data_IF_040545025621
#
_entry.id   IF_040545025621
#
_cell.length_a   1.000
_cell.length_b   1.000
_cell.length_c   1.000
_cell.angle_alpha   90.00
_cell.angle_beta   90.00
_cell.angle_gamma   90.00
#
_symmetry.space_group_name_H-M   'P 1'
#
loop_
_entity.id
_entity.type
_entity.pdbx_description
1 polymer ?
#
# COMPACT_ATOMS: atom_id res chain seq x y z
N UNK A 1 -30.03 72.20 -20.87
CA UNK A 1 -29.85 72.12 -19.07
C UNK A 1 -31.30 71.96 -18.63
N UNK A 2 -31.30 70.92 -18.27
CA UNK A 2 -32.39 70.28 -17.26
C UNK A 2 -32.13 69.36 -16.25
N UNK A 3 -32.19 69.68 -14.95
CA UNK A 3 -31.29 68.92 -14.00
C UNK A 3 -32.86 68.50 -13.21
N UNK A 4 -32.33 67.59 -11.89
CA UNK A 4 -33.05 66.64 -10.87
C UNK A 4 -33.66 65.53 -11.35
N UNK A 5 -33.59 64.68 -10.20
CA UNK A 5 -32.93 63.97 -8.67
C UNK A 5 -32.97 62.62 -8.86
N UNK A 6 -31.88 61.70 -8.23
CA UNK A 6 -31.62 61.52 -7.18
C UNK A 6 -32.64 60.36 -6.49
N UNK A 7 -32.48 58.76 -6.43
CA UNK A 7 -32.96 58.06 -5.50
C UNK A 7 -33.31 56.82 -6.54
N UNK A 8 -32.86 55.35 -6.17
CA UNK A 8 -32.02 54.40 -5.08
C UNK A 8 -32.72 53.07 -4.99
N UNK A 9 -31.66 52.08 -4.68
CA UNK A 9 -31.63 51.44 -3.67
C UNK A 9 -32.59 50.00 -4.42
N UNK A 10 -31.90 48.83 -3.79
CA UNK A 10 -32.28 47.42 -3.23
C UNK A 10 -31.88 46.12 -4.74
N UNK A 11 -30.99 45.82 -4.46
CA UNK A 11 -30.23 44.02 -4.69
C UNK A 11 -31.73 43.45 -3.58
N UNK A 12 -31.71 42.50 -4.57
CA UNK A 12 -33.12 41.43 -3.80
C UNK A 12 -32.46 40.21 -4.38
N UNK A 13 -31.87 39.54 -4.01
CA UNK A 13 -31.43 37.98 -4.91
C UNK A 13 -32.56 37.54 -3.59
N UNK A 14 -33.74 37.13 -4.67
CA UNK A 14 -34.74 36.51 -4.75
C UNK A 14 -34.25 34.99 -4.41
N UNK A 15 -34.18 34.28 -3.35
CA UNK A 15 -34.02 32.51 -2.97
C UNK A 15 -35.10 32.12 -3.56
N UNK A 16 -35.60 32.02 -4.45
CA UNK A 16 -36.89 31.21 -4.51
C UNK A 16 -36.66 29.62 -3.99
N UNK A 17 -37.49 29.65 -3.06
CA UNK A 17 -37.59 28.06 -2.00
C UNK A 17 -38.05 27.01 -3.27
N UNK A 18 -37.62 26.04 -3.53
CA UNK A 18 -38.46 25.29 -4.47
C UNK A 18 -39.34 24.59 -3.92
N UNK A 19 -40.41 24.39 -4.97
CA UNK A 19 -41.60 24.26 -4.64
C UNK A 19 -41.15 22.43 -4.75
N UNK A 20 -42.22 21.64 -3.49
CA UNK A 20 -42.18 20.55 -3.51
C UNK A 20 -43.15 20.33 -3.85
N UNK A 21 -43.38 20.01 -5.63
CA UNK A 21 -44.58 19.05 -6.05
C UNK A 21 -44.64 17.88 -5.93
N UNK A 22 -45.86 17.52 -4.80
CA UNK A 22 -45.79 15.82 -4.53
C UNK A 22 -46.22 15.46 -5.82
N UNK A 23 -46.16 14.18 -6.17
CA UNK A 23 -46.89 13.68 -7.15
C UNK A 23 -48.39 13.24 -6.73
N UNK A 24 -49.37 14.41 -7.18
CA UNK A 24 -50.43 14.18 -7.09
C UNK A 24 -51.22 13.41 -8.26
N UNK A 25 -51.39 11.40 -7.61
CA UNK A 25 -52.45 11.07 -8.07
C UNK A 25 -53.94 11.47 -7.55
N UNK A 26 -54.72 12.20 -8.79
CA UNK A 26 -55.67 12.59 -8.26
C UNK A 26 -56.51 11.98 -9.37
N UNK A 27 -57.98 11.78 -9.18
CA UNK A 27 -58.96 11.68 -10.19
C UNK A 27 -59.58 12.85 -10.41
N UNK A 28 -60.18 13.40 -11.41
CA UNK A 28 -60.94 14.44 -11.33
C UNK A 28 -61.13 14.69 -13.23
N UNK A 29 -62.69 15.22 -12.64
CA UNK A 29 -63.63 15.20 -13.81
C UNK A 29 -63.62 16.95 -14.34
N UNK A 30 -63.05 17.37 -15.27
CA UNK A 30 -63.48 18.58 -16.41
C UNK A 30 -64.41 18.94 -16.89
N UNK A 31 -64.60 20.23 -16.75
CA UNK A 31 -66.19 20.52 -17.51
C UNK A 31 -65.93 20.89 -18.85
N UNK A 32 -66.83 21.11 -19.77
CA UNK A 32 -67.34 21.26 -21.33
C UNK A 32 -66.37 22.69 -21.35
N UNK A 33 -65.55 22.84 -22.40
CA UNK A 33 -64.62 23.86 -22.61
C UNK A 33 -63.45 24.51 -21.71
N UNK A 34 -63.17 23.39 -20.77
CA UNK A 34 -61.87 23.48 -19.63
C UNK A 34 -60.57 22.75 -19.94
N UNK A 35 -59.54 23.32 -20.09
CA UNK A 35 -58.26 22.79 -20.04
C UNK A 35 -57.58 22.16 -19.18
N UNK A 36 -56.80 21.29 -18.79
CA UNK A 36 -55.88 21.00 -18.01
C UNK A 36 -54.53 20.33 -18.19
N UNK A 37 -53.57 20.80 -17.81
CA UNK A 37 -52.39 20.62 -17.77
C UNK A 37 -52.02 19.54 -16.65
N UNK A 38 -51.62 18.45 -17.07
CA UNK A 38 -51.20 17.72 -16.14
C UNK A 38 -49.29 17.68 -16.39
N UNK A 39 -48.36 17.46 -15.47
CA UNK A 39 -46.90 17.85 -15.40
C UNK A 39 -46.52 16.29 -15.64
N UNK A 40 -45.74 15.76 -16.51
CA UNK A 40 -44.97 14.47 -17.00
C UNK A 40 -43.98 14.85 -16.62
N UNK A 41 -43.35 14.14 -15.12
CA UNK A 41 -42.24 14.17 -14.48
C UNK A 41 -41.59 12.83 -15.01
N UNK A 42 -40.38 13.01 -15.69
CA UNK A 42 -39.39 11.83 -15.85
C UNK A 42 -38.77 11.45 -14.54
N UNK A 43 -38.07 10.86 -13.79
CA UNK A 43 -36.37 11.25 -12.69
C UNK A 43 -35.80 9.88 -13.44
N UNK A 44 -34.58 10.37 -13.40
CA UNK A 44 -33.24 9.49 -13.83
C UNK A 44 -32.40 9.47 -12.23
N UNK A 45 -32.15 8.00 -12.09
CA UNK A 45 -31.15 7.96 -10.32
C UNK A 45 -30.11 7.30 -11.25
N UNK A 46 -29.08 7.79 -10.92
CA UNK A 46 -27.16 7.46 -11.17
C UNK A 46 -27.07 6.79 -9.99
N UNK A 47 -26.82 5.34 -9.85
CA UNK A 47 -25.95 4.63 -9.10
C UNK A 47 -24.88 4.50 -9.75
N UNK A 48 -23.55 4.77 -8.90
CA UNK A 48 -22.28 4.81 -9.19
C UNK A 48 -21.60 3.13 -8.21
N UNK A 49 -21.41 2.37 -8.80
CA UNK A 49 -20.85 0.95 -7.84
C UNK A 49 -19.35 0.91 -8.07
N UNK A 50 -18.55 1.75 -7.52
CA UNK A 50 -16.95 1.01 -7.59
C UNK A 50 -16.81 -0.43 -7.09
N UNK A 51 -16.47 -1.03 -8.70
CA UNK A 51 -15.54 -2.06 -8.02
C UNK A 51 -14.65 -1.78 -7.40
N UNK A 52 -14.01 -3.16 -6.66
CA UNK A 52 -12.85 -3.12 -6.20
C UNK A 52 -11.92 -3.77 -6.81
N UNK A 53 -10.89 -3.49 -6.88
CA UNK A 53 -9.52 -3.48 -7.64
C UNK A 53 -8.34 -3.33 -6.63
N UNK A 54 -7.66 -4.65 -7.14
CA UNK A 54 -6.78 -5.19 -6.40
C UNK A 54 -5.23 -4.71 -6.95
N UNK A 55 -4.54 -4.25 -6.68
CA UNK A 55 -3.02 -4.09 -7.41
C UNK A 55 -1.64 -3.60 -6.12
N UNK A 56 -1.10 -4.48 -6.09
CA UNK A 56 0.11 -4.52 -5.13
C UNK A 56 1.40 -4.31 -6.02
N UNK A 57 2.30 -3.72 -5.74
CA UNK A 57 3.90 -3.71 -6.40
C UNK A 57 4.75 -3.88 -4.89
N UNK A 58 5.84 -4.91 -5.32
CA UNK A 58 6.97 -5.30 -4.81
C UNK A 58 7.93 -5.03 -5.22
N UNK A 59 9.05 -4.82 -4.73
CA UNK A 59 10.74 -4.76 -5.04
C UNK A 59 11.04 -5.02 -3.80
N UNK A 60 12.73 -5.20 -4.04
CA UNK A 60 13.16 -6.08 -2.88
C UNK A 60 15.16 -6.03 -3.61
N UNK A 61 15.85 -6.02 -2.69
CA UNK A 61 16.98 -6.14 -2.80
C UNK A 61 18.06 -7.38 -2.92
N UNK A 62 19.08 -6.99 -3.67
CA UNK A 62 19.52 -8.30 -3.93
C UNK A 62 20.03 -9.19 -2.34
N UNK A 63 19.49 -10.14 -2.15
CA UNK A 63 19.37 -11.21 -1.33
C UNK A 63 20.43 -12.32 -1.39
N UNK A 64 21.42 -12.08 -2.31
CA UNK A 64 22.85 -12.54 -1.87
C UNK A 64 23.69 -11.98 -0.85
N UNK A 65 24.05 -12.75 -0.05
CA UNK A 65 24.99 -12.44 1.22
C UNK A 65 26.59 -12.72 0.87
N UNK A 66 27.73 -12.14 1.05
CA UNK A 66 28.45 -12.79 0.78
C UNK A 66 30.00 -12.76 1.87
N UNK A 67 29.85 -13.67 2.93
CA UNK A 67 30.96 -13.63 4.07
C UNK A 67 31.96 -14.11 4.01
N UNK A 68 33.16 -12.86 3.98
CA UNK A 68 34.88 -12.94 4.13
C UNK A 68 35.61 -13.99 5.29
N UNK A 69 36.68 -14.59 5.12
CA UNK A 69 37.11 -15.51 5.70
C UNK A 69 38.28 -14.99 5.71
N UNK A 70 39.66 -14.32 5.58
CA UNK A 70 41.08 -14.23 6.13
C UNK A 70 41.34 -15.40 7.48
N UNK A 71 42.24 -16.02 7.16
CA UNK A 71 43.08 -16.82 8.05
C UNK A 71 44.62 -16.15 7.82
N UNK A 72 45.22 -15.58 8.56
CA UNK A 72 46.60 -15.31 8.90
C UNK A 72 47.46 -16.09 9.91
N UNK A 73 48.41 -16.81 9.26
CA UNK A 73 49.26 -17.87 10.60
C UNK A 73 49.90 -16.77 10.92
N UNK A 74 50.97 -16.85 11.81
CA UNK A 74 51.87 -16.25 12.64
C UNK A 74 52.98 -16.75 13.23
N UNK A 75 53.97 -17.40 12.40
CA UNK A 75 55.04 -18.45 13.12
C UNK A 75 55.16 -17.69 14.50
N UNK A 76 55.83 -18.78 15.50
CA UNK A 76 56.28 -18.34 16.55
C UNK A 76 58.07 -19.00 17.12
N UNK A 77 58.77 -18.24 16.96
CA UNK A 77 60.29 -19.19 16.86
C UNK A 77 60.39 -19.38 17.96
N UNK A 78 59.91 -19.19 19.46
CA UNK A 78 60.26 -19.44 20.79
C UNK A 78 59.66 -20.96 20.86
N UNK A 79 58.22 -21.38 20.27
CA UNK A 79 57.54 -22.49 20.65
C UNK A 79 57.58 -23.62 18.97
N UNK A 80 57.99 -22.64 18.12
CA UNK A 80 57.97 -23.46 17.21
C UNK A 80 56.72 -24.07 16.56
N UNK A 81 55.72 -23.19 17.32
CA UNK A 81 53.96 -23.14 16.58
C UNK A 81 53.49 -21.97 15.66
N UNK A 82 53.05 -22.37 14.97
CA UNK A 82 51.86 -21.20 14.38
C UNK A 82 50.68 -20.85 15.12
N UNK A 83 50.51 -19.55 15.71
CA UNK A 83 48.98 -19.09 16.05
C UNK A 83 48.37 -18.62 14.32
N UNK A 84 47.25 -18.80 14.58
CA UNK A 84 46.24 -18.88 13.58
C UNK A 84 45.19 -17.69 14.20
N UNK A 85 45.42 -16.35 12.91
CA UNK A 85 44.51 -15.31 13.68
C UNK A 85 43.40 -15.24 12.16
N UNK A 86 42.14 -15.49 12.67
CA UNK A 86 40.52 -15.35 11.73
C UNK A 86 39.77 -14.30 11.66
N UNK A 87 39.90 -13.86 10.49
CA UNK A 87 38.94 -12.44 10.76
C UNK A 87 38.08 -13.03 9.78
N UNK A 88 36.66 -12.67 10.34
CA UNK A 88 35.60 -13.28 9.63
C UNK A 88 34.66 -11.87 9.13
N UNK A 89 33.80 -11.85 7.83
CA UNK A 89 32.60 -10.56 8.10
C UNK A 89 32.31 -10.35 6.61
N UNK A 90 30.75 -9.95 6.77
CA UNK A 90 29.92 -9.79 5.92
C UNK A 90 29.81 -8.46 5.22
N UNK A 91 29.77 -8.67 3.87
CA UNK A 91 29.65 -7.77 2.92
C UNK A 91 28.99 -6.92 3.15
N UNK A 92 27.82 -7.01 3.06
CA UNK A 92 26.71 -6.74 3.37
C UNK A 92 25.67 -8.14 4.56
N UNK A 93 24.75 -7.73 5.30
CA UNK A 93 24.08 -8.42 6.03
C UNK A 93 22.73 -7.61 6.32
N UNK A 94 22.28 -6.69 5.43
CA UNK A 94 21.06 -6.65 5.21
C UNK A 94 20.47 -6.38 3.74
N UNK A 95 18.91 -6.47 3.55
CA UNK A 95 18.30 -6.27 2.24
C UNK A 95 16.66 -5.93 2.69
N UNK A 96 16.19 -4.92 1.73
CA UNK A 96 15.12 -4.28 2.08
C UNK A 96 14.27 -4.95 1.09
N UNK A 97 12.89 -5.24 1.35
CA UNK A 97 12.10 -5.64 0.84
C UNK A 97 10.81 -4.17 1.06
N UNK A 98 10.73 -3.57 -0.07
CA UNK A 98 8.75 -2.87 -0.15
C UNK A 98 7.91 -3.78 -0.72
N UNK A 99 6.70 -3.45 -0.35
CA UNK A 99 5.74 -3.57 -1.07
C UNK A 99 4.67 -2.02 -0.99
N UNK A 100 4.00 -1.99 -2.09
CA UNK A 100 3.15 -0.60 -2.44
C UNK A 100 1.59 -1.00 -2.52
N UNK A 101 0.57 -0.33 -1.94
CA UNK A 101 -0.68 -0.49 -2.45
C UNK A 101 -1.29 0.36 -3.35
N UNK A 102 -1.44 -0.05 -4.78
CA UNK A 102 -1.76 0.85 -5.94
C UNK A 102 -3.81 0.32 -5.47
N UNK A 103 -4.10 -0.43 -4.88
CA UNK A 103 -5.40 -0.68 -4.75
C UNK A 103 -6.34 0.36 -4.60
N UNK A 104 -7.80 0.15 -4.86
CA UNK A 104 -8.96 0.85 -4.41
C UNK A 104 -9.14 0.60 -3.24
N UNK A 105 -8.39 -0.58 -2.40
CA UNK A 105 -9.20 -1.19 -1.23
C UNK A 105 -7.68 -1.11 -0.44
N UNK A 106 -8.06 -1.54 1.05
CA UNK A 106 -7.18 -1.76 2.36
C UNK A 106 -6.78 -3.29 2.03
N UNK A 107 -5.36 -3.41 2.18
CA UNK A 107 -4.91 -4.80 2.10
C UNK A 107 -3.84 -5.10 3.56
N UNK A 108 -3.68 -6.25 3.44
CA UNK A 108 -3.31 -6.72 5.20
C UNK A 108 -2.09 -7.38 4.11
N UNK A 109 -0.80 -7.19 4.53
CA UNK A 109 0.81 -7.65 3.73
C UNK A 109 1.29 -8.38 5.14
N UNK A 110 1.62 -9.47 4.89
CA UNK A 110 2.33 -10.33 5.52
C UNK A 110 3.86 -11.20 5.13
N UNK A 111 5.06 -11.10 6.27
CA UNK A 111 6.73 -11.54 5.55
C UNK A 111 6.96 -12.61 6.72
N UNK A 112 6.91 -13.64 6.17
CA UNK A 112 7.53 -14.69 6.89
C UNK A 112 8.89 -15.37 6.24
N UNK A 113 10.14 -15.52 6.75
CA UNK A 113 11.39 -16.03 6.71
C UNK A 113 11.12 -17.36 6.97
N UNK A 114 11.21 -18.47 6.38
CA UNK A 114 11.20 -19.83 6.72
C UNK A 114 13.18 -20.20 6.23
N UNK A 115 14.03 -20.39 7.03
CA UNK A 115 15.17 -20.99 7.20
C UNK A 115 15.30 -22.46 6.05
N UNK A 116 16.40 -22.90 5.53
CA UNK A 116 16.61 -23.58 4.30
C UNK A 116 17.88 -24.00 4.87
N UNK A 117 18.08 -25.46 4.89
CA UNK A 117 20.12 -25.93 4.98
C UNK A 117 20.43 -25.68 6.38
N UNK A 118 21.25 -26.30 6.83
CA UNK A 118 21.90 -26.09 8.33
C UNK A 118 23.15 -25.14 8.04
N UNK A 119 22.89 -23.81 8.40
CA UNK A 119 24.21 -23.07 7.54
C UNK A 119 24.84 -22.41 8.82
N UNK A 120 24.12 -22.83 10.15
CA UNK A 120 24.36 -21.85 11.46
C UNK A 120 23.82 -20.36 11.27
N UNK A 121 23.24 -20.02 10.42
CA UNK A 121 23.30 -18.49 9.94
C UNK A 121 21.49 -18.67 10.40
N UNK A 122 21.33 -17.14 11.13
CA UNK A 122 20.25 -16.49 11.32
C UNK A 122 19.53 -15.43 10.77
N UNK A 123 18.24 -15.58 9.95
CA UNK A 123 17.61 -14.41 9.36
C UNK A 123 16.85 -14.25 10.11
N UNK A 124 16.23 -12.79 10.08
CA UNK A 124 15.23 -12.22 10.92
C UNK A 124 14.61 -11.11 10.12
N UNK A 125 13.20 -10.81 10.13
CA UNK A 125 12.51 -9.70 9.33
C UNK A 125 11.76 -8.70 10.61
N UNK A 126 12.42 -7.09 10.43
CA UNK A 126 12.20 -6.40 11.46
C UNK A 126 10.14 -6.40 11.34
N UNK A 127 9.60 -6.42 10.14
CA UNK A 127 8.41 -6.05 10.08
C UNK A 127 7.88 -7.40 9.39
N UNK A 128 6.74 -8.46 10.69
CA UNK A 128 6.18 -9.69 10.26
C UNK A 128 4.64 -9.58 9.46
N UNK A 129 4.39 -8.32 9.70
CA UNK A 129 2.33 -7.90 9.05
C UNK A 129 2.91 -6.29 9.24
N UNK A 130 1.91 -5.96 7.97
CA UNK A 130 1.06 -4.43 8.15
C UNK A 130 0.22 -4.28 7.18
N UNK A 131 -0.60 -3.18 7.07
CA UNK A 131 -2.28 -3.18 6.67
C UNK A 131 -1.84 -1.85 6.03
N UNK A 132 -1.79 -1.97 4.34
CA UNK A 132 -1.41 -1.11 3.86
C UNK A 132 -3.22 -0.37 3.30
N UNK A 133 -3.53 1.13 3.54
CA UNK A 133 -4.33 2.03 2.79
C UNK A 133 -4.23 1.66 1.49
N UNK A 134 -5.59 1.96 1.07
CA UNK A 134 -6.17 1.73 -0.31
C UNK A 134 -5.34 3.64 -0.96
N UNK A 135 -5.29 2.99 -2.16
CA UNK A 135 -4.65 4.75 -2.98
C UNK A 135 -5.76 5.60 -3.02
N UNK A 136 -5.54 6.70 -2.74
CA UNK A 136 -6.47 8.38 -2.92
C UNK A 136 -6.47 8.52 -4.25
N UNK A 137 -7.40 8.67 -4.59
CA UNK A 137 -8.39 8.96 -6.25
C UNK A 137 -7.06 10.24 -6.96
N UNK A 138 -5.97 10.04 -8.19
CA UNK A 138 -5.40 10.76 -8.52
C UNK A 138 -4.13 11.37 -8.14
N UNK A 139 -4.03 10.28 -6.62
CA UNK A 139 -2.56 10.85 -5.82
C UNK A 139 -2.26 9.46 -5.85
N UNK A 140 -1.67 8.71 -7.22
CA UNK A 140 -0.28 8.29 -7.36
C UNK A 140 0.53 7.41 -6.71
N UNK A 141 1.57 9.07 -6.72
CA UNK A 141 2.80 8.73 -5.71
C UNK A 141 2.74 8.82 -4.50
N UNK A 142 1.77 9.09 -3.82
CA UNK A 142 1.75 8.69 -2.34
C UNK A 142 0.66 7.37 -1.80
N UNK A 143 0.58 6.25 -2.54
CA UNK A 143 0.54 4.93 -2.31
C UNK A 143 1.18 4.66 -1.14
N UNK A 144 0.24 4.11 0.01
CA UNK A 144 0.70 3.78 1.16
C UNK A 144 1.63 2.20 0.92
N UNK A 145 2.87 2.49 1.50
CA UNK A 145 3.22 1.19 1.73
C UNK A 145 4.10 0.76 2.93
N UNK A 146 5.20 -0.43 2.81
CA UNK A 146 5.70 -0.92 4.32
C UNK A 146 7.12 -1.54 3.47
N UNK A 147 8.14 -1.12 4.10
CA UNK A 147 9.53 -1.92 4.39
C UNK A 147 9.71 -3.16 5.22
N UNK A 148 9.78 -3.89 4.97
CA UNK A 148 10.57 -4.71 6.04
C UNK A 148 11.91 -5.53 5.95
N UNK A 149 12.54 -4.89 6.38
CA UNK A 149 14.36 -5.23 6.18
C UNK A 149 14.62 -7.03 7.09
N UNK A 150 15.36 -7.95 6.42
CA UNK A 150 15.87 -8.53 6.53
C UNK A 150 17.90 -8.39 7.11
N UNK A 151 17.40 -9.26 7.95
CA UNK A 151 18.83 -8.90 8.63
C UNK A 151 19.51 -10.39 9.22
N UNK A 152 20.34 -10.56 8.83
CA UNK A 152 21.76 -11.86 8.37
C UNK A 152 22.45 -11.83 9.92
N UNK A 153 22.56 -12.66 9.99
CA UNK A 153 23.68 -12.76 11.23
C UNK A 153 24.16 -14.56 11.91
N UNK A 154 25.22 -14.23 12.29
CA UNK A 154 26.12 -15.75 12.76
C UNK A 154 27.15 -15.81 11.60
N UNK A 155 28.19 -16.53 11.71
CA UNK A 155 29.13 -16.95 10.95
C UNK A 155 28.89 -18.45 10.13
N UNK A 156 28.63 -18.63 8.59
CA UNK A 156 28.64 -19.67 8.21
C UNK A 156 29.23 -20.69 8.08
N UNK A 157 29.03 -22.21 8.76
CA UNK A 157 29.65 -23.17 8.21
C UNK A 157 30.00 -24.21 7.28
N UNK A 158 30.66 -24.96 7.09
CA UNK A 158 31.40 -25.48 5.92
C UNK A 158 29.89 -26.17 4.45
N UNK A 159 28.74 -26.11 4.81
CA UNK A 159 27.98 -25.79 4.09
C UNK A 159 27.56 -25.19 2.79
N UNK A 160 28.25 -24.07 3.36
CA UNK A 160 27.85 -22.69 2.65
C UNK A 160 29.19 -22.70 2.21
N UNK A 161 29.34 -23.22 0.30
CA UNK A 161 30.50 -23.39 -0.03
C UNK A 161 30.80 -21.50 -0.70
N UNK A 162 31.73 -21.39 -1.72
CA UNK A 162 32.03 -20.62 -2.58
C UNK A 162 30.83 -20.34 -3.87
N UNK A 163 30.72 -20.99 -4.04
CA UNK A 163 29.29 -21.63 -5.17
C UNK A 163 27.97 -20.45 -4.51
N UNK A 164 28.05 -20.87 -3.15
CA UNK A 164 26.78 -20.14 -2.66
C UNK A 164 25.62 -21.35 -2.18
N UNK A 165 24.81 -21.35 -1.14
CA UNK A 165 23.56 -22.66 -1.28
C UNK A 165 22.44 -21.98 -0.94
N UNK A 166 21.15 -22.11 -0.71
CA UNK A 166 20.11 -21.54 -0.37
C UNK A 166 19.73 -21.76 1.02
N UNK A 167 19.55 -20.79 1.65
CA UNK A 167 19.92 -20.76 3.27
C UNK A 167 18.85 -20.43 3.61
N UNK A 168 17.68 -19.97 3.04
CA UNK A 168 16.38 -19.85 3.53
C UNK A 168 15.35 -19.47 2.26
N UNK A 169 13.95 -19.19 2.39
CA UNK A 169 13.05 -18.62 1.83
C UNK A 169 12.01 -17.14 2.04
N UNK A 170 11.84 -16.26 2.00
CA UNK A 170 10.69 -15.19 1.93
C UNK A 170 9.21 -15.67 1.24
N UNK A 171 8.25 -15.26 2.62
CA UNK A 171 7.04 -15.71 1.26
C UNK A 171 6.05 -14.61 1.96
N UNK A 172 5.82 -13.68 1.22
CA UNK A 172 5.36 -12.45 1.03
C UNK A 172 4.09 -12.71 0.75
N UNK A 173 2.66 -12.55 2.06
CA UNK A 173 1.23 -12.51 1.50
C UNK A 173 0.63 -11.26 1.45
N UNK A 174 -0.31 -11.46 0.25
CA UNK A 174 -1.26 -10.02 0.33
C UNK A 174 -2.79 -10.83 0.34
N UNK A 175 -3.23 -9.77 1.23
CA UNK A 175 -5.21 -10.07 1.74
C UNK A 175 -5.95 -9.28 1.56
N UNK A 176 -7.19 -9.30 1.28
CA UNK A 176 -8.13 -8.10 2.23
C UNK A 176 -8.00 -7.88 3.02
N UNK A 177 -8.12 -6.57 3.65
CA UNK A 177 -8.03 -6.15 5.37
C UNK A 177 -8.95 -7.34 5.84
N UNK A 178 -10.29 -7.75 4.92
CA UNK A 178 -11.34 -7.74 6.11
C UNK A 178 -11.18 -9.46 5.68
N UNK A 179 -10.50 -10.14 5.11
CA UNK A 179 -10.37 -11.30 4.90
C UNK A 179 -9.85 -12.07 6.91
N UNK A 180 -10.87 -11.89 7.48
CA UNK A 180 -11.00 -13.54 8.64
C UNK A 180 -10.93 -14.37 8.23
N UNK A 181 -10.08 -15.94 8.37
CA UNK A 181 -9.66 -16.99 8.16
C UNK A 181 -10.93 -17.42 9.35
#
# INVERSE_FOLDING_TARGET
MRKLFAIGIAAALALSTGVVVFAESSEKTIGGNESQSINVIAKRTDTTENNVVYSVDMKWDDMTFTYHEKSTRVWNPTDHTYSEKIIGGWDKNTADILVTNHSNADVKVGFVYKTAGNTDLTATLDVTESTLKAGVENDYEHADNVTSKLTLSGKPNETVSESGCKIGTITITVSPENYEN
#
